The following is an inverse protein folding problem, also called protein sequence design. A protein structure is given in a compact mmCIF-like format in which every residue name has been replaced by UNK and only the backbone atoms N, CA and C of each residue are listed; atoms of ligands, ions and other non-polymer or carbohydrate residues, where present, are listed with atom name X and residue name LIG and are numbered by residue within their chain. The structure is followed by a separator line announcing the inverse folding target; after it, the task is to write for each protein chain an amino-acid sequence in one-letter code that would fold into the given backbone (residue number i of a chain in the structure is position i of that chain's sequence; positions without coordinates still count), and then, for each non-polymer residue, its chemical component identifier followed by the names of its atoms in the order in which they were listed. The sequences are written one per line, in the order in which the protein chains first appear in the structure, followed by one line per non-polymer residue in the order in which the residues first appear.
data_IF_509965503002
#
_entry.id   IF_509965503002
#
_cell.length_a   1.000
_cell.length_b   1.000
_cell.length_c   1.000
_cell.angle_alpha   90.00
_cell.angle_beta   90.00
_cell.angle_gamma   90.00
#
_symmetry.space_group_name_H-M   'P 1'
#
loop_
_entity.id
_entity.type
_entity.pdbx_description
1 polymer ?
#
# COMPACT_ATOMS: atom_id res chain seq x y z
N UNK A 1 -7.92 -14.79 5.85
CA UNK A 1 -7.57 -13.62 6.56
C UNK A 1 -9.12 -12.93 5.27
N UNK A 2 -10.29 -12.33 6.21
CA UNK A 2 -10.70 -11.07 4.95
C UNK A 2 -9.93 -9.80 5.13
N UNK A 3 -9.30 -9.39 4.28
CA UNK A 3 -8.79 -8.29 4.31
C UNK A 3 -10.10 -7.30 4.09
N UNK A 4 -9.13 -5.77 3.83
CA UNK A 4 -10.08 -4.76 3.58
C UNK A 4 -10.90 -4.37 2.08
N UNK A 5 -12.16 -3.73 2.05
CA UNK A 5 -12.28 -3.95 0.28
C UNK A 5 -12.79 -5.37 0.07
N UNK A 6 -13.26 -6.52 0.74
CA UNK A 6 -13.09 -7.77 0.66
C UNK A 6 -12.01 -8.62 -0.21
N UNK A 7 -10.65 -7.76 0.07
CA UNK A 7 -9.39 -8.26 -0.34
C UNK A 7 -9.38 -10.06 0.45
N UNK A 8 -8.62 -11.04 0.34
CA UNK A 8 -8.13 -11.94 0.62
C UNK A 8 -6.73 -12.11 1.10
N UNK A 9 -6.30 -12.28 2.28
CA UNK A 9 -4.67 -11.96 2.73
C UNK A 9 -4.74 -14.04 2.91
N UNK A 10 -3.56 -14.18 2.51
CA UNK A 10 -3.21 -15.27 2.55
C UNK A 10 -1.80 -15.52 3.66
N UNK A 11 -1.54 -16.41 4.49
CA UNK A 11 -0.59 -16.86 5.04
C UNK A 11 0.71 -17.31 4.38
N UNK A 12 1.61 -16.11 4.68
CA UNK A 12 3.06 -16.62 3.81
C UNK A 12 3.99 -17.52 4.68
N UNK A 13 4.12 -16.88 6.07
CA UNK A 13 4.67 -17.56 7.29
C UNK A 13 4.39 -16.94 8.38
N UNK A 14 3.58 -18.22 9.77
CA UNK A 14 3.79 -19.37 9.35
C UNK A 14 2.87 -20.05 8.10
N UNK A 15 3.75 -20.60 7.64
CA UNK A 15 2.49 -21.83 6.60
C UNK A 15 1.14 -22.15 6.67
N UNK A 16 0.00 -21.83 6.18
CA UNK A 16 -1.46 -21.57 6.47
C UNK A 16 -1.86 -23.28 8.06
N UNK A 17 -0.46 -24.27 7.22
CA UNK A 17 -0.90 -25.74 7.81
C UNK A 17 0.18 -25.60 9.45
N UNK A 18 0.53 -24.78 9.49
CA UNK A 18 1.47 -24.84 10.39
C UNK A 18 1.01 -23.67 11.30
N UNK A 19 -0.12 -23.19 11.39
CA UNK A 19 -0.06 -22.13 12.37
C UNK A 19 -1.45 -22.65 12.97
N UNK A 20 -1.32 -22.23 14.62
CA UNK A 20 -2.72 -22.87 15.28
C UNK A 20 -3.96 -22.10 14.70
N UNK A 21 -5.16 -22.51 15.48
CA UNK A 21 -6.14 -21.80 15.73
C UNK A 21 -6.42 -20.27 16.20
N UNK A 22 -5.62 -20.51 17.12
CA UNK A 22 -5.23 -18.82 18.31
C UNK A 22 -4.61 -18.02 17.17
N UNK A 23 -3.58 -18.42 17.24
CA UNK A 23 -2.60 -17.52 16.40
C UNK A 23 -3.83 -16.81 14.93
N UNK A 24 -4.68 -17.63 14.10
CA UNK A 24 -5.51 -17.23 13.01
C UNK A 24 -6.70 -15.99 13.55
N UNK A 25 -7.11 -16.93 14.68
CA UNK A 25 -8.37 -16.01 15.46
C UNK A 25 -7.54 -14.85 15.93
N UNK A 26 -6.40 -14.76 16.84
CA UNK A 26 -5.48 -13.02 17.30
C UNK A 26 -5.25 -12.32 15.55
N UNK A 27 -4.50 -12.42 14.63
CA UNK A 27 -4.18 -11.79 13.87
C UNK A 27 -5.81 -11.36 13.15
N UNK A 28 -6.88 -12.36 12.84
CA UNK A 28 -8.32 -11.92 12.23
C UNK A 28 -9.03 -10.96 13.40
N UNK A 29 -8.39 -10.67 14.71
CA UNK A 29 -9.03 -9.79 15.53
C UNK A 29 -8.19 -8.38 15.21
N UNK A 30 -6.67 -8.68 15.30
CA UNK A 30 -5.67 -7.68 15.24
C UNK A 30 -6.23 -6.41 13.28
N UNK A 31 -6.68 -7.84 12.80
CA UNK A 31 -6.70 -6.56 11.15
C UNK A 31 -8.12 -6.13 11.08
N UNK A 32 -9.03 -6.64 11.64
CA UNK A 32 -10.32 -5.83 12.39
C UNK A 32 -10.08 -4.64 13.01
N UNK A 33 -9.26 -4.86 14.40
CA UNK A 33 -9.14 -3.54 15.12
C UNK A 33 -8.43 -2.76 14.42
N UNK A 34 -7.52 -2.76 13.68
CA UNK A 34 -6.68 -1.99 12.97
C UNK A 34 -7.42 -1.22 11.49
N UNK A 35 -8.15 -2.16 11.03
CA UNK A 35 -9.17 -1.92 10.19
C UNK A 35 -10.41 -0.21 10.56
N UNK A 36 -10.67 -0.32 12.01
CA UNK A 36 -11.50 0.36 12.54
C UNK A 36 -10.63 2.02 12.65
N UNK A 37 -9.20 1.86 12.44
CA UNK A 37 -8.45 2.97 12.88
C UNK A 37 -7.77 3.78 12.01
N UNK A 38 -8.14 2.83 10.37
CA UNK A 38 -7.82 3.58 9.04
C UNK A 38 -8.11 4.79 8.88
N UNK A 39 -8.06 5.32 9.59
CA UNK A 39 -8.72 6.97 9.20
C UNK A 39 -8.12 8.22 9.03
N UNK A 40 -8.01 9.20 7.57
CA UNK A 40 -6.74 9.83 7.35
C UNK A 40 -6.42 10.81 8.04
N UNK A 41 -6.92 11.16 8.87
CA UNK A 41 -7.05 12.30 9.78
C UNK A 41 -6.22 12.12 11.11
N UNK A 42 -6.64 10.61 11.69
CA UNK A 42 -5.99 10.49 12.92
C UNK A 42 -4.88 9.44 12.41
N UNK A 43 -4.42 8.51 11.67
CA UNK A 43 -3.87 7.88 11.60
C UNK A 43 -2.57 7.90 11.87
N UNK A 44 -1.73 9.36 11.20
CA UNK A 44 -0.32 9.68 11.51
C UNK A 44 -0.38 9.62 12.85
N UNK A 45 -0.83 10.05 13.67
CA UNK A 45 -1.26 10.47 14.98
C UNK A 45 -1.34 8.96 16.10
N UNK A 46 -1.89 8.12 15.20
CA UNK A 46 -1.22 6.72 15.68
C UNK A 46 -0.69 6.05 15.37
N UNK A 47 0.58 6.57 14.78
CA UNK A 47 1.74 5.58 14.33
C UNK A 47 2.16 4.68 14.79
N UNK A 48 2.42 3.40 14.78
CA UNK A 48 3.01 2.27 15.42
C UNK A 48 1.79 2.04 16.30
N UNK A 49 0.28 2.49 16.29
CA UNK A 49 -0.45 1.74 17.47
C UNK A 49 -1.14 0.41 16.82
N UNK A 50 -1.38 0.40 15.07
CA UNK A 50 -1.92 -0.64 14.73
C UNK A 50 -0.63 -1.27 13.04
N UNK A 51 -0.32 0.25 12.80
CA UNK A 51 0.32 -0.03 10.99
C UNK A 51 1.54 1.36 11.57
N UNK A 52 2.55 0.91 10.56
CA UNK A 52 3.74 1.51 10.81
C UNK A 52 3.78 2.55 9.64
N UNK A 53 3.22 3.88 9.94
CA UNK A 53 2.49 5.03 8.60
C UNK A 53 3.95 4.83 7.72
N UNK A 54 4.87 4.97 7.80
CA UNK A 54 6.27 5.06 6.98
C UNK A 54 6.29 3.85 6.16
N UNK A 55 6.40 2.86 6.78
CA UNK A 55 6.60 1.56 5.74
C UNK A 55 5.42 1.56 4.93
N UNK A 56 4.10 1.78 5.12
CA UNK A 56 2.83 2.03 4.21
C UNK A 56 2.92 3.49 3.39
N UNK A 57 3.52 4.12 3.81
CA UNK A 57 3.29 5.13 2.53
C UNK A 57 4.51 4.87 1.63
N UNK A 58 5.75 4.17 2.27
CA UNK A 58 6.70 4.04 0.73
C UNK A 58 6.52 3.27 -0.07
N UNK A 59 5.63 2.02 0.74
CA UNK A 59 5.54 1.09 0.12
C UNK A 59 4.44 1.33 -0.85
N UNK A 60 3.43 2.09 -0.50
CA UNK A 60 2.19 2.55 -1.77
C UNK A 60 3.27 3.64 -3.07
N UNK A 61 4.01 4.24 -2.23
CA UNK A 61 5.13 5.54 -3.41
C UNK A 61 5.67 4.48 -4.45
N UNK A 62 6.41 3.43 -3.56
CA UNK A 62 7.03 2.29 -4.68
C UNK A 62 6.19 1.89 -5.57
N UNK A 63 5.19 1.50 -5.23
CA UNK A 63 4.53 0.78 -6.77
C UNK A 63 4.13 1.31 -7.25
N UNK A 64 3.03 2.79 -6.81
CA UNK A 64 2.48 3.81 -7.74
C UNK A 64 3.50 4.36 -8.44
N UNK A 65 4.68 4.57 -8.24
CA UNK A 65 5.77 5.64 -8.91
C UNK A 65 6.27 4.70 -10.37
N UNK A 66 6.63 3.36 -10.67
CA UNK A 66 6.84 2.84 -11.71
C UNK A 66 5.15 2.22 -11.84
N UNK A 67 4.32 2.01 -11.23
CA UNK A 67 2.71 2.03 -11.66
C UNK A 67 2.81 0.49 -11.77
N UNK A 68 3.17 -0.08 -10.72
CA UNK A 68 2.95 -2.16 -10.25
C UNK A 68 1.64 -2.55 -10.56
N UNK A 69 1.58 -2.70 -11.91
CA UNK A 69 -0.33 -3.13 -11.73
C UNK A 69 -1.35 -3.99 -11.37
N UNK A 70 0.06 -5.35 -10.25
CA UNK A 70 -0.69 -6.11 -9.43
C UNK A 70 -0.51 -6.18 -8.20
N UNK A 71 0.28 -4.99 -7.62
CA UNK A 71 1.37 -4.45 -6.42
C UNK A 71 -0.24 -4.67 -5.09
N UNK A 72 -1.04 -4.28 -5.48
CA UNK A 72 -1.83 -4.16 -4.23
C UNK A 72 -3.17 -5.63 -4.08
N UNK A 73 -3.11 -6.14 -5.20
CA UNK A 73 -4.18 -7.18 -5.34
C UNK A 73 -3.43 -8.62 -5.31
N UNK A 74 -1.91 -8.65 -5.49
CA UNK A 74 -1.63 -10.25 -6.10
C UNK A 74 -0.24 -9.99 -5.17
N UNK A 75 0.52 -8.84 -5.12
CA UNK A 75 1.82 -8.96 -5.28
C UNK A 75 1.65 -8.16 -3.72
N UNK A 76 1.15 -7.78 -2.91
CA UNK A 76 1.25 -6.91 -1.81
C UNK A 76 1.49 -7.92 -0.31
N UNK A 77 2.70 -7.65 -0.13
CA UNK A 77 2.94 -8.67 1.42
C UNK A 77 2.99 -7.26 2.33
N UNK A 78 2.89 -7.80 3.61
CA UNK A 78 2.51 -7.21 5.29
C UNK A 78 3.72 -8.34 6.11
N UNK A 79 4.25 -7.78 6.84
CA UNK A 79 4.59 -8.52 7.81
C UNK A 79 4.33 -7.64 9.47
N UNK A 80 4.60 -8.39 10.46
CA UNK A 80 4.22 -8.84 11.59
C UNK A 80 5.14 -8.75 13.11
N UNK A 81 5.68 -8.41 13.40
CA UNK A 81 6.46 -8.84 14.98
C UNK A 81 5.65 -8.81 15.77
N UNK A 82 5.77 -9.60 17.13
CA UNK A 82 4.95 -9.90 18.11
C UNK A 82 4.47 -8.97 18.59
N UNK A 83 5.36 -7.90 18.96
CA UNK A 83 5.01 -6.40 19.61
C UNK A 83 5.17 -5.47 18.92
N UNK A 84 5.61 -5.42 17.80
CA UNK A 84 5.47 -4.50 16.60
C UNK A 84 4.04 -4.40 15.86
N UNK A 85 3.85 -2.92 15.68
CA UNK A 85 2.67 -2.68 14.33
C UNK A 85 2.81 -3.57 12.79
N UNK A 86 1.93 -3.67 12.08
CA UNK A 86 2.02 -4.33 10.97
C UNK A 86 2.40 -3.43 9.82
N UNK A 87 3.86 -3.90 9.24
CA UNK A 87 4.76 -2.97 8.08
C UNK A 87 4.20 -3.59 6.76
N UNK A 88 3.92 -2.64 5.99
CA UNK A 88 3.56 -3.08 4.17
C UNK A 88 5.55 -3.65 3.96
N UNK A 89 5.41 -4.60 3.23
CA UNK A 89 6.43 -5.12 2.35
C UNK A 89 6.84 -6.37 2.66
N UNK A 90 8.11 -6.94 1.92
CA UNK A 90 8.93 -6.42 1.38
C UNK A 90 8.14 -5.97 -0.01
N UNK A 91 8.78 -4.92 -0.88
CA UNK A 91 8.21 -4.57 -2.33
C UNK A 91 8.71 -6.03 -2.91
N UNK A 92 8.15 -6.22 -4.22
CA UNK A 92 7.74 -7.31 -4.94
C UNK A 92 7.36 -7.62 -6.15
N UNK A 93 8.38 -8.16 -7.20
CA UNK A 93 7.19 -8.67 -8.51
C UNK A 93 6.69 -6.89 -9.11
N UNK A 94 7.95 -6.48 -9.89
CA UNK A 94 7.66 -5.60 -10.57
C UNK A 94 8.11 -5.59 -12.52
N UNK A 95 8.35 -6.99 -12.58
CA UNK A 95 7.67 -7.36 -13.80
C UNK A 95 6.98 -6.46 -14.52
N UNK A 96 5.80 -6.53 -14.29
CA UNK A 96 5.08 -5.77 -14.92
C UNK A 96 4.85 -4.33 -14.90
N UNK A 97 5.62 -3.27 -14.49
CA UNK A 97 5.90 -2.04 -14.25
C UNK A 97 6.39 -1.31 -15.53
N UNK A 98 6.33 -0.11 -15.23
CA UNK A 98 6.45 1.04 -16.45
C UNK A 98 5.98 0.90 -17.88
N UNK A 99 4.73 0.47 -17.48
CA UNK A 99 4.11 0.12 -18.91
C UNK A 99 4.88 -1.28 -19.98
N UNK A 100 5.02 -2.36 -19.00
CA UNK A 100 5.70 -3.44 -19.96
C UNK A 100 4.42 -4.41 -19.67
N UNK A 101 3.04 -4.15 -18.62
CA UNK A 101 1.91 -5.35 -18.50
C UNK A 101 1.25 -5.05 -20.14
N UNK A 102 1.22 -6.49 -20.70
CA UNK A 102 0.47 -6.68 -21.96
C UNK A 102 -0.45 -6.38 -21.92
N UNK A 103 -1.81 -6.27 -21.29
CA UNK A 103 -2.64 -6.08 -21.10
C UNK A 103 -3.72 -4.69 -21.04
N UNK A 104 -2.34 -3.32 -21.23
CA UNK A 104 -2.42 -1.76 -21.88
C UNK A 104 -2.76 -1.13 -20.32
N UNK A 105 -2.74 -1.99 -19.10
CA UNK A 105 -2.57 -1.33 -17.80
C UNK A 105 -1.12 -0.83 -17.77
N UNK A 106 -1.34 0.74 -17.01
CA UNK A 106 -0.19 1.56 -16.99
C UNK A 106 0.41 1.93 -18.01
N UNK A 107 -0.09 1.94 -19.24
CA UNK A 107 0.47 2.63 -20.95
C UNK A 107 0.54 3.86 -20.82
N UNK A 108 0.05 4.52 -19.95
CA UNK A 108 0.13 5.89 -20.02
C UNK A 108 0.67 6.26 -18.87
N UNK A 109 1.88 6.90 -18.84
CA UNK A 109 2.73 7.09 -17.67
C UNK A 109 2.13 8.40 -16.45
N UNK A 110 1.05 9.34 -16.95
CA UNK A 110 0.84 10.41 -16.69
C UNK A 110 -1.01 9.78 -16.26
N UNK A 111 -1.52 9.05 -16.17
CA UNK A 111 -2.81 8.83 -15.47
C UNK A 111 -2.52 7.58 -14.13
N UNK A 112 -3.77 7.77 -13.55
CA UNK A 112 -3.33 7.48 -12.26
C UNK A 112 -5.72 6.99 -12.45
N UNK A 113 -5.18 6.39 -11.08
CA UNK A 113 -6.81 5.64 -10.37
C UNK A 113 -7.95 5.51 -11.18
N UNK A 114 -7.90 4.40 -12.48
CA UNK A 114 -8.78 4.35 -13.31
C UNK A 114 -8.89 5.28 -14.23
N UNK A 115 -8.09 6.25 -14.41
CA UNK A 115 -8.38 7.71 -15.67
C UNK A 115 -7.49 6.75 -16.57
N UNK A 116 -7.83 7.29 -18.24
CA UNK A 116 -7.12 6.85 -19.38
C UNK A 116 -6.41 5.25 -19.50
N UNK A 117 -5.52 5.74 -19.51
CA UNK A 117 -4.28 4.49 -19.89
C UNK A 117 -4.04 3.64 -18.56
N UNK A 118 -4.30 4.06 -17.56
CA UNK A 118 -4.23 3.11 -16.23
C UNK A 118 -4.70 1.88 -16.19
N UNK A 119 -5.56 1.39 -17.04
CA UNK A 119 -6.38 -0.12 -17.17
C UNK A 119 -6.89 -0.60 -16.30
N UNK A 120 -7.08 0.45 -15.19
CA UNK A 120 -8.00 0.18 -13.92
C UNK A 120 -7.20 -0.36 -13.32
N UNK A 121 -6.25 0.22 -12.89
CA UNK A 121 -4.96 -0.38 -11.66
C UNK A 121 -5.84 0.11 -10.54
N UNK A 122 -6.46 1.12 -9.82
CA UNK A 122 -7.28 1.38 -8.87
C UNK A 122 -6.07 1.60 -7.57
N UNK A 123 -5.01 2.64 -7.64
CA UNK A 123 -4.05 2.79 -6.62
C UNK A 123 -4.03 3.20 -5.72
N UNK A 124 -5.22 4.10 -5.80
CA UNK A 124 -5.61 4.98 -4.30
C UNK A 124 -7.03 3.98 -4.26
N UNK A 125 -7.58 3.28 -4.07
CA UNK A 125 -8.83 2.95 -4.42
C UNK A 125 -9.02 1.05 -3.84
N UNK A 126 -7.96 1.04 -3.43
CA UNK A 126 -7.91 -0.98 -3.16
C UNK A 126 -7.52 -1.30 -1.91
N UNK A 127 -8.12 -1.86 -1.50
CA UNK A 127 -8.18 -2.68 0.19
C UNK A 127 -7.82 -1.46 0.92
N UNK A 128 -6.96 -2.17 1.90
CA UNK A 128 -6.53 -1.27 2.85
C UNK A 128 -6.50 0.29 2.69
N UNK A 129 -5.94 0.52 1.56
CA UNK A 129 -5.19 2.19 1.03
C UNK A 129 -6.78 3.14 0.92
N UNK A 130 -7.78 2.82 0.24
CA UNK A 130 -9.00 2.86 -0.15
C UNK A 130 -9.18 4.24 1.31
N UNK A 131 -9.39 3.57 2.56
CA UNK A 131 -10.12 4.40 3.80
C UNK A 131 -9.26 5.74 3.87
N UNK A 132 -7.85 5.39 3.69
CA UNK A 132 -6.63 6.39 3.89
C UNK A 132 -6.51 7.54 2.75
N UNK A 133 -7.09 7.33 1.37
CA UNK A 133 -7.08 8.28 0.25
C UNK A 133 -8.43 8.75 0.12
N UNK A 134 -9.34 7.85 0.64
CA UNK A 134 -10.79 8.32 -0.12
C UNK A 134 -10.84 8.50 -1.33
N UNK A 135 -10.30 7.16 -1.86
CA UNK A 135 -10.31 6.95 -3.29
C UNK A 135 -10.10 8.02 -4.37
N UNK A 136 -9.05 8.76 -3.90
CA UNK A 136 -8.23 9.94 -4.49
C UNK A 136 -6.94 10.02 -4.42
N UNK A 137 -6.18 10.38 -5.50
CA UNK A 137 -4.88 11.00 -5.35
C UNK A 137 -4.99 12.01 -3.59
N UNK A 138 -3.65 11.99 -3.13
CA UNK A 138 -2.92 12.43 -1.78
C UNK A 138 -3.24 14.33 -1.79
N UNK A 139 -4.24 14.96 -2.42
CA UNK A 139 -4.65 16.27 -3.21
C UNK A 139 -5.60 16.73 -1.62
N UNK A 140 -6.12 16.14 -0.89
CA UNK A 140 -6.33 16.94 0.24
C UNK A 140 -5.67 17.21 1.35
N UNK A 141 -6.07 17.84 2.37
CA UNK A 141 -5.71 17.96 3.85
C UNK A 141 -5.44 17.85 5.00
N UNK A 142 -6.25 16.25 4.65
CA UNK A 142 -6.00 15.05 5.87
C UNK A 142 -4.31 15.32 6.04
N UNK A 143 -4.12 14.49 7.43
CA UNK A 143 -2.86 14.16 8.50
C UNK A 143 -1.85 13.14 7.12
N UNK A 144 -2.95 11.87 6.93
CA UNK A 144 -2.23 10.95 5.89
C UNK A 144 -1.95 11.22 4.31
N UNK A 145 -2.72 12.13 3.83
CA UNK A 145 -2.44 13.25 2.79
C UNK A 145 -1.13 14.21 3.28
N UNK A 146 -1.55 15.00 3.92
CA UNK A 146 0.29 15.84 4.05
C UNK A 146 1.14 14.65 4.36
N UNK A 147 1.39 14.03 5.25
CA UNK A 147 2.69 12.87 5.21
C UNK A 147 2.99 12.58 4.18
N UNK A 148 1.88 11.92 3.25
CA UNK A 148 2.01 11.41 2.02
C UNK A 148 3.03 12.39 0.94
N UNK A 149 2.61 13.58 0.74
CA UNK A 149 3.05 14.21 0.02
C UNK A 149 4.42 15.27 0.39
N UNK A 150 4.95 14.73 2.05
CA UNK A 150 6.19 15.46 2.24
C UNK A 150 7.13 14.57 2.11
N UNK A 151 6.69 13.18 2.01
CA UNK A 151 7.50 11.70 1.80
C UNK A 151 7.81 11.99 0.43
N UNK A 152 6.94 11.94 -0.20
CA UNK A 152 7.34 11.92 -1.69
C UNK A 152 8.34 13.22 -2.16
N UNK A 153 8.06 14.71 -1.67
CA UNK A 153 8.83 15.39 -1.64
C UNK A 153 10.22 15.04 -0.95
N UNK A 154 10.27 14.66 0.24
CA UNK A 154 11.76 13.99 0.08
C UNK A 154 12.25 12.86 -0.95
N UNK A 155 11.65 12.09 -1.32
CA UNK A 155 11.77 11.28 -2.30
C UNK A 155 12.41 11.93 -3.67
N UNK A 156 11.55 12.82 -4.05
CA UNK A 156 12.08 13.61 -5.05
C UNK A 156 13.15 14.56 -5.01
N UNK A 157 13.49 14.94 -3.84
CA UNK A 157 14.55 15.67 -4.01
C UNK A 157 16.14 15.07 -3.02
N UNK A 158 15.94 13.94 -3.33
CA UNK A 158 16.75 12.77 -3.48
C UNK A 158 16.99 11.52 -4.11
N UNK A 159 16.08 10.82 -3.83
CA UNK A 159 16.54 9.44 -4.00
C UNK A 159 15.97 8.71 -5.88
N UNK A 160 14.65 9.52 -5.64
CA UNK A 160 14.06 9.51 -6.93
C UNK A 160 13.95 11.03 -7.60
N UNK A 161 15.17 11.83 -7.29
CA UNK A 161 15.45 12.96 -8.23
C UNK A 161 15.48 12.61 -9.83
N UNK A 162 15.33 13.99 -10.31
CA UNK A 162 15.60 12.94 -12.11
C UNK A 162 17.47 13.29 -11.99
N UNK A 163 18.20 14.07 -11.28
CA UNK A 163 19.72 13.12 -11.70
C UNK A 163 19.66 12.05 -11.22
N UNK A 164 19.09 11.08 -10.30
CA UNK A 164 19.32 10.11 -9.60
C UNK A 164 18.46 8.79 -10.84
N UNK A 165 17.49 9.16 -11.35
CA UNK A 165 16.43 8.36 -11.60
C UNK A 165 16.77 8.24 -13.60
N UNK A 166 17.22 9.71 -14.04
CA UNK A 166 18.06 9.55 -15.45
C UNK A 166 19.29 9.34 -15.97
N UNK A 167 20.40 9.08 -14.64
CA UNK A 167 21.28 8.72 -15.16
C UNK A 167 22.48 9.79 -15.42
#
# INVERSE_FOLDING_TARGET
LNGAGGQRLGWVEPKERERTNQQGAWLASYCNSMRATLNPNTIVDNDGQYIDVGSWIDHHILNVYPKNVDAFRLSGYMFKDRDGPLHMGPVWDFDRTMGCADDGRAADPVSWNNAGGDGGTRYFQFGWYSPLFGNQPPTGSSAWARAYRLRWSQLRSGALSNDNVMG
#
